data_IF_008046775679
#
_entry.id   IF_008046775679
#
_cell.length_a   1.000
_cell.length_b   1.000
_cell.length_c   1.000
_cell.angle_alpha   90.00
_cell.angle_beta   90.00
_cell.angle_gamma   90.00
#
_symmetry.space_group_name_H-M   'P 1'
#
loop_
_entity.id
_entity.type
_entity.pdbx_description
1 polymer ?
#
# COMPACT_ATOMS: atom_id res chain seq x y z
N UNK A 1 -6.32 -11.05 -5.96
CA UNK A 1 -7.15 -9.72 -5.10
C UNK A 1 -7.61 -10.27 -3.66
N UNK A 2 -8.05 -9.34 -2.18
CA UNK A 2 -7.92 -9.87 -1.07
C UNK A 2 -9.01 -10.93 -1.04
N UNK A 3 -10.19 -10.74 -2.26
CA UNK A 3 -11.37 -11.91 -2.22
C UNK A 3 -10.95 -13.00 -2.44
N UNK A 4 -9.66 -13.72 -2.99
CA UNK A 4 -8.70 -14.89 -2.61
C UNK A 4 -8.10 -15.24 -1.64
N UNK A 5 -7.66 -13.75 -0.68
CA UNK A 5 -7.39 -14.31 0.64
C UNK A 5 -8.60 -14.65 1.21
N UNK A 6 -9.92 -14.33 1.02
CA UNK A 6 -10.76 -14.55 2.43
C UNK A 6 -11.20 -16.02 1.59
N UNK A 7 -11.32 -16.13 0.50
CA UNK A 7 -12.05 -17.42 -0.37
C UNK A 7 -10.41 -18.47 0.62
N UNK A 8 -9.57 -18.56 0.95
CA UNK A 8 -8.63 -18.99 1.21
C UNK A 8 -8.60 -19.84 2.93
N UNK A 9 -8.56 -18.68 3.33
CA UNK A 9 -8.96 -18.35 4.90
C UNK A 9 -9.62 -19.47 5.32
N UNK A 10 -9.66 -20.81 6.37
CA UNK A 10 -10.65 -20.62 6.79
C UNK A 10 -11.33 -20.03 7.77
N UNK A 11 -12.55 -20.52 8.30
CA UNK A 11 -13.51 -19.59 9.27
C UNK A 11 -12.62 -19.39 10.63
N UNK A 12 -12.78 -18.48 10.92
CA UNK A 12 -11.81 -17.95 12.45
C UNK A 12 -10.53 -17.61 11.77
N UNK A 13 -10.03 -18.38 10.46
CA UNK A 13 -8.56 -17.86 10.28
C UNK A 13 -8.15 -16.13 9.74
N UNK A 14 -6.92 -16.50 10.12
CA UNK A 14 -6.28 -14.47 10.37
C UNK A 14 -5.46 -14.51 8.87
N UNK A 15 -5.50 -13.02 8.57
CA UNK A 15 -3.96 -12.90 7.81
C UNK A 15 -3.91 -11.36 8.43
N UNK A 16 -2.20 -10.86 7.75
CA UNK A 16 -1.49 -9.69 8.05
C UNK A 16 -0.99 -9.73 6.85
N UNK A 17 -1.22 -8.47 5.99
CA UNK A 17 -0.83 -7.73 4.94
C UNK A 17 -0.32 -6.75 5.25
N UNK A 18 0.86 -6.61 4.20
CA UNK A 18 1.22 -4.87 4.48
C UNK A 18 0.88 -4.11 3.14
N UNK A 19 0.50 -2.97 2.98
CA UNK A 19 0.34 -2.08 1.66
C UNK A 19 1.26 -1.05 1.85
N UNK A 20 1.49 -0.44 0.12
CA UNK A 20 1.99 0.77 0.06
C UNK A 20 1.01 1.40 0.36
N UNK A 21 0.38 2.85 0.89
CA UNK A 21 -0.68 4.12 1.20
C UNK A 21 -0.27 5.24 0.41
N UNK A 22 -1.50 6.00 -0.02
CA UNK A 22 -1.06 7.26 -0.47
C UNK A 22 -0.49 8.13 0.14
N UNK A 23 0.30 8.17 1.00
CA UNK A 23 1.28 9.26 1.77
C UNK A 23 2.64 8.81 1.72
N UNK A 24 2.87 7.50 1.00
CA UNK A 24 4.54 7.09 0.26
C UNK A 24 4.86 8.27 -0.68
N UNK A 25 6.15 8.44 -0.29
CA UNK A 25 6.98 9.74 -1.38
C UNK A 25 6.36 9.68 -2.92
N UNK A 26 6.43 7.87 -3.47
CA UNK A 26 6.27 7.68 -4.69
C UNK A 26 5.04 7.85 -5.33
N UNK A 27 3.85 8.40 -4.20
CA UNK A 27 2.62 9.11 -5.10
C UNK A 27 2.82 10.49 -5.50
N UNK A 28 3.91 11.27 -4.90
CA UNK A 28 4.19 12.31 -5.11
C UNK A 28 4.93 12.96 -6.43
N UNK A 29 6.20 11.33 -6.51
CA UNK A 29 7.23 11.50 -7.39
C UNK A 29 7.25 10.57 -8.69
N UNK A 30 5.68 9.34 -8.45
CA UNK A 30 5.61 9.12 -9.74
C UNK A 30 4.24 9.88 -10.72
N UNK A 31 3.96 9.28 -11.44
CA UNK A 31 3.07 10.01 -12.68
C UNK A 31 1.52 9.12 -12.15
N UNK A 32 0.81 9.38 -12.11
CA UNK A 32 -0.69 9.08 -11.95
C UNK A 32 -0.66 8.68 -13.34
N UNK A 33 -1.54 7.20 -13.33
CA UNK A 33 -2.16 6.75 -14.81
C UNK A 33 -3.33 6.41 -14.34
N UNK A 34 -4.14 5.84 -13.03
CA UNK A 34 -5.51 5.92 -13.13
C UNK A 34 -5.22 6.04 -11.74
N UNK A 35 -6.89 6.14 -10.99
CA UNK A 35 -7.30 6.67 -9.75
C UNK A 35 -6.28 5.49 -8.76
N UNK A 36 -5.50 6.57 -8.27
CA UNK A 36 -4.13 5.73 -6.97
C UNK A 36 -3.43 4.70 -7.54
N UNK A 37 -3.16 4.86 -8.95
CA UNK A 37 -2.30 4.21 -9.56
C UNK A 37 -0.93 5.14 -10.01
N UNK A 38 -0.31 5.08 -9.65
CA UNK A 38 1.39 5.68 -9.96
C UNK A 38 2.10 4.84 -10.94
N UNK A 39 2.89 4.99 -11.89
CA UNK A 39 3.92 4.70 -12.84
C UNK A 39 5.33 5.38 -11.91
N UNK A 40 6.33 4.57 -11.51
CA UNK A 40 7.41 5.04 -10.91
C UNK A 40 8.07 5.91 -12.07
N UNK A 41 8.84 6.56 -12.47
CA UNK A 41 9.65 7.34 -13.07
C UNK A 41 11.23 7.24 -12.61
N UNK A 42 11.33 7.30 -13.58
CA UNK A 42 13.04 7.47 -12.62
C UNK A 42 13.20 8.98 -12.68
N UNK A 43 13.34 9.37 -11.63
CA UNK A 43 13.42 11.51 -11.00
C UNK A 43 14.96 11.35 -10.97
N UNK A 44 15.54 10.75 -9.93
CA UNK A 44 17.36 11.32 -9.84
C UNK A 44 17.69 9.99 -9.75
N UNK A 45 19.52 10.24 -10.16
CA UNK A 45 20.22 9.04 -9.73
C UNK A 45 20.49 9.20 -8.07
N UNK A 46 20.15 7.83 -7.03
CA UNK A 46 19.90 8.34 -5.48
C UNK A 46 18.97 8.31 -5.31
N UNK A 47 17.55 8.05 -5.85
CA UNK A 47 16.69 8.11 -5.13
C UNK A 47 16.60 6.46 -3.77
N UNK A 48 16.08 6.94 -2.86
CA UNK A 48 15.60 5.38 -1.96
C UNK A 48 15.18 3.96 -3.27
N UNK A 49 14.58 4.39 -3.96
CA UNK A 49 13.71 3.87 -4.66
C UNK A 49 13.95 3.74 -6.23
N UNK A 50 14.98 3.43 -6.55
CA UNK A 50 15.53 4.00 -7.88
C UNK A 50 15.49 2.47 -9.03
N UNK A 51 15.48 1.67 -8.05
CA UNK A 51 15.41 0.08 -9.17
C UNK A 51 13.69 0.05 -9.08
N UNK A 52 12.76 0.71 -8.58
CA UNK A 52 11.70 0.26 -8.82
C UNK A 52 11.14 1.41 -10.28
N UNK A 53 11.90 1.75 -11.07
CA UNK A 53 12.00 2.70 -12.56
C UNK A 53 10.87 1.35 -13.02
N UNK A 54 9.30 2.21 -13.82
CA UNK A 54 8.86 1.71 -14.85
C UNK A 54 7.43 0.81 -13.61
N UNK A 55 7.72 0.96 -12.57
CA UNK A 55 6.86 -0.19 -11.53
C UNK A 55 5.16 0.49 -11.53
N UNK A 56 4.47 -0.34 -11.99
CA UNK A 56 2.96 0.51 -11.09
C UNK A 56 2.75 0.02 -10.09
N UNK A 57 2.21 0.90 -9.02
CA UNK A 57 2.09 0.69 -7.85
C UNK A 57 0.59 1.68 -7.24
N UNK A 58 -0.33 0.74 -6.95
CA UNK A 58 -1.56 1.24 -6.19
C UNK A 58 -1.40 2.28 -4.83
N UNK A 59 -1.25 2.66 -4.66
CA UNK A 59 -1.54 3.66 -3.38
C UNK A 59 -3.50 4.22 -2.38
N UNK A 60 -3.14 3.20 -1.83
CA UNK A 60 -4.69 3.45 -1.83
C UNK A 60 -4.79 4.25 -0.34
N UNK A 61 -5.84 5.43 -0.35
CA UNK A 61 -6.30 6.14 0.86
C UNK A 61 -7.04 5.12 1.98
N UNK A 62 -7.17 5.11 3.37
CA UNK A 62 -7.71 4.10 3.66
C UNK A 62 -9.37 3.62 3.78
N UNK A 63 -10.01 5.04 3.38
CA UNK A 63 -11.04 4.19 2.95
C UNK A 63 -11.36 3.31 1.70
N UNK A 64 -10.64 3.56 1.03
CA UNK A 64 -10.69 2.24 -0.38
C UNK A 64 -10.53 0.84 0.47
N UNK A 65 -9.24 0.95 1.01
CA UNK A 65 -8.91 -0.23 1.68
C UNK A 65 -9.84 -1.04 2.72
N UNK A 66 -10.49 -0.38 3.50
CA UNK A 66 -11.37 -1.10 4.25
C UNK A 66 -12.74 -1.25 2.97
N UNK A 67 -13.23 -0.55 2.18
CA UNK A 67 -14.15 -1.07 1.21
C UNK A 67 -13.93 -2.25 0.95
N UNK A 68 -12.32 -2.37 0.28
CA UNK A 68 -11.97 -3.95 -0.49
C UNK A 68 -12.20 -5.12 0.66
N UNK A 69 -12.37 -4.49 2.05
CA UNK A 69 -12.02 -5.60 3.21
C UNK A 69 -13.51 -5.74 3.77
N UNK A 70 -14.84 -4.99 3.02
CA UNK A 70 -15.49 -5.06 4.19
C UNK A 70 -16.07 -6.21 4.24
N UNK A 71 -15.35 -7.33 3.42
CA UNK A 71 -16.41 -8.87 3.56
C UNK A 71 -15.29 -9.94 4.93
N UNK A 72 -14.61 -8.93 4.91
CA UNK A 72 -14.08 -10.10 6.50
C UNK A 72 -14.88 -9.61 7.92
N UNK A 73 -15.11 -10.71 8.34
CA UNK A 73 -16.05 -10.48 9.60
C UNK A 73 -14.63 -9.43 10.92
N UNK A 74 -13.54 -9.49 10.81
CA UNK A 74 -13.43 -7.94 11.57
C UNK A 74 -11.61 -7.83 10.86
N UNK A 75 -12.03 -6.43 10.58
CA UNK A 75 -10.74 -6.00 9.90
C UNK A 75 -10.01 -4.68 11.00
N UNK A 76 -9.11 -4.81 11.04
CA UNK A 76 -7.74 -3.59 11.92
C UNK A 76 -6.96 -2.96 10.78
N UNK A 77 -6.83 -1.73 10.35
CA UNK A 77 -5.69 -1.05 10.15
C UNK A 77 -5.42 0.13 10.42
N UNK A 78 -3.44 -0.37 10.48
CA UNK A 78 -2.67 0.55 10.90
C UNK A 78 -1.75 1.39 9.99
N UNK A 79 -1.29 2.61 10.77
CA UNK A 79 -0.50 2.91 9.58
C UNK A 79 1.20 2.50 9.83
N UNK A 80 1.79 2.19 9.23
CA UNK A 80 3.40 2.55 9.36
C UNK A 80 3.98 3.64 8.45
N UNK A 81 4.89 4.16 9.15
CA UNK A 81 5.43 5.46 8.54
C UNK A 81 7.35 4.88 9.06
N UNK A 82 7.83 5.38 7.37
CA UNK A 82 9.19 5.58 7.82
C UNK A 82 9.90 6.51 7.07
N UNK A 83 10.82 7.71 7.65
CA UNK A 83 11.09 8.62 7.01
C UNK A 83 12.97 8.31 6.96
N UNK A 84 13.28 8.87 5.71
CA UNK A 84 14.31 8.11 5.02
C UNK A 84 15.47 9.79 4.41
N UNK A 85 16.76 9.58 4.25
CA UNK A 85 17.50 10.77 3.81
C UNK A 85 17.38 12.10 4.79
N UNK A 86 17.52 11.43 5.65
CA UNK A 86 16.95 13.13 6.98
C UNK A 86 16.06 13.83 6.83
N UNK A 87 14.87 12.76 6.64
CA UNK A 87 13.05 13.38 6.62
C UNK A 87 12.82 13.92 4.94
N UNK A 88 13.90 14.14 4.21
CA UNK A 88 13.28 14.29 2.80
C UNK A 88 12.08 13.60 2.39
N UNK A 89 11.89 12.31 2.28
CA UNK A 89 11.41 11.38 2.01
C UNK A 89 10.75 10.31 2.91
N UNK A 90 9.37 9.77 2.77
CA UNK A 90 8.32 9.15 3.67
C UNK A 90 8.09 8.33 3.07
N UNK A 91 8.36 6.94 3.32
CA UNK A 91 7.53 5.64 3.08
C UNK A 91 6.49 5.70 3.96
N UNK A 92 5.78 5.22 3.11
CA UNK A 92 3.83 4.83 4.45
C UNK A 92 3.43 3.60 3.70
N UNK A 93 2.52 2.85 5.18
CA UNK A 93 2.34 1.41 4.82
C UNK A 93 0.74 1.66 5.39
N UNK A 94 -0.41 0.80 4.45
CA UNK A 94 -1.05 -0.19 5.83
C UNK A 94 -0.81 -0.99 5.74
N UNK A 95 -0.70 -1.47 7.57
CA UNK A 95 -0.59 -2.65 8.29
C UNK A 95 -1.85 -3.14 8.26
N UNK A 96 -2.51 -4.64 7.31
CA UNK A 96 -4.25 -5.02 7.72
C UNK A 96 -4.29 -6.21 8.07
N UNK A 97 -4.99 -6.18 9.55
CA UNK A 97 -4.80 -7.51 9.94
C UNK A 97 -6.49 -8.31 9.30
N UNK A 98 -6.81 -9.11 9.25
CA UNK A 98 -7.92 -9.32 8.81
C UNK A 98 -8.66 -10.65 9.55
N UNK A 99 -9.76 -10.90 10.12
CA UNK A 99 -10.08 -11.90 10.40
C UNK A 99 -11.21 -12.52 9.37
N UNK A 100 -11.58 -13.51 8.82
CA UNK A 100 -12.77 -14.90 8.02
C UNK A 100 -13.68 -14.45 9.18
#
# INVERSE_FOLDING_TARGET
SFDEVHRLLKPGGKAFIMVKNHRDVRASKGTEVAPHEFLINQTDDGMPWNNEQDMRLTLLPRAAVLDICGKFSHVMINEMTTSLDDDKYLEAAWLIYLTR
#
